data_IF_380201713189
#
_entry.id   IF_380201713189
#
_cell.length_a   1.000
_cell.length_b   1.000
_cell.length_c   1.000
_cell.angle_alpha   90.00
_cell.angle_beta   90.00
_cell.angle_gamma   90.00
#
_symmetry.space_group_name_H-M   'P 1'
#
loop_
_entity.id
_entity.type
_entity.pdbx_description
1 polymer ?
#
# COMPACT_ATOMS: atom_id res chain seq x y z
N UNK A 1 35.52 20.63 13.30
CA UNK A 1 36.03 20.05 12.65
C UNK A 1 35.95 18.13 12.71
N UNK A 2 35.35 17.71 12.14
CA UNK A 2 35.33 16.16 12.10
C UNK A 2 36.29 15.50 10.82
N UNK A 3 37.11 15.53 10.88
CA UNK A 3 37.46 14.45 9.49
C UNK A 3 36.87 12.61 10.38
N UNK A 4 36.48 12.00 9.16
CA UNK A 4 36.38 10.72 9.27
C UNK A 4 37.38 10.04 9.63
N UNK A 5 37.54 9.65 10.71
CA UNK A 5 38.77 8.36 11.41
C UNK A 5 39.05 7.46 10.17
N UNK A 6 39.82 6.51 9.75
CA UNK A 6 39.91 5.57 8.79
C UNK A 6 38.95 4.27 9.87
N UNK A 7 38.51 4.02 8.67
CA UNK A 7 37.01 3.03 9.58
C UNK A 7 38.10 1.71 10.31
N UNK A 8 38.09 0.72 11.13
CA UNK A 8 38.15 -0.44 11.49
C UNK A 8 38.85 -1.16 10.58
N UNK A 9 39.64 -1.95 10.76
CA UNK A 9 40.09 -2.97 9.91
C UNK A 9 38.86 -4.36 10.40
N UNK A 10 38.88 -4.73 9.50
CA UNK A 10 37.59 -6.16 9.20
C UNK A 10 38.14 -7.21 9.66
N UNK A 11 37.68 -7.91 11.25
CA UNK A 11 37.99 -8.90 11.77
C UNK A 11 37.07 -10.14 11.84
N UNK A 12 37.62 -11.18 12.11
CA UNK A 12 37.20 -12.65 11.64
C UNK A 12 35.63 -12.60 12.81
N UNK A 13 36.12 -11.87 14.07
CA UNK A 13 34.93 -11.54 14.99
C UNK A 13 33.53 -10.70 14.40
N UNK A 14 33.92 -9.53 13.88
CA UNK A 14 33.15 -8.36 13.28
C UNK A 14 32.58 -9.57 11.90
N UNK A 15 33.08 -10.17 11.16
CA UNK A 15 32.42 -10.73 10.07
C UNK A 15 30.98 -11.76 10.66
N UNK A 16 31.59 -12.33 11.82
CA UNK A 16 30.83 -13.45 12.76
C UNK A 16 29.74 -13.02 13.12
N UNK A 17 29.81 -11.64 13.66
CA UNK A 17 28.56 -10.95 13.93
C UNK A 17 27.70 -10.27 12.99
N UNK A 18 28.20 -9.56 12.08
CA UNK A 18 27.94 -9.37 10.50
C UNK A 18 26.62 -10.40 10.00
N UNK A 19 27.41 -12.02 10.15
CA UNK A 19 26.84 -12.90 9.25
C UNK A 19 25.36 -13.24 10.80
N UNK A 20 25.77 -13.59 11.91
CA UNK A 20 24.68 -13.85 12.47
C UNK A 20 23.17 -12.83 12.19
N UNK A 21 23.72 -11.55 12.28
CA UNK A 21 22.98 -10.44 12.62
C UNK A 21 21.91 -10.50 11.00
N UNK A 22 22.82 -10.95 10.13
CA UNK A 22 22.17 -11.02 8.82
C UNK A 22 21.12 -11.96 8.72
N UNK A 23 21.78 -13.68 9.35
CA UNK A 23 21.32 -14.59 9.33
C UNK A 23 19.44 -14.06 10.23
N UNK A 24 19.51 -13.80 11.75
CA UNK A 24 18.53 -13.20 12.25
C UNK A 24 17.60 -12.58 11.68
N UNK A 25 18.13 -11.49 10.69
CA UNK A 25 16.80 -10.32 10.23
C UNK A 25 16.40 -11.39 8.65
N UNK A 26 17.01 -12.14 8.31
CA UNK A 26 16.41 -12.63 7.24
C UNK A 26 15.45 -13.64 7.76
N UNK A 27 15.50 -14.56 8.87
CA UNK A 27 14.85 -15.27 9.69
C UNK A 27 13.99 -14.72 10.13
N UNK A 28 13.82 -13.53 10.83
CA UNK A 28 12.99 -13.11 11.27
C UNK A 28 12.37 -12.12 10.81
N UNK A 29 12.47 -11.36 9.94
CA UNK A 29 11.38 -10.47 9.34
C UNK A 29 10.66 -10.98 8.51
N UNK A 30 10.75 -12.07 8.06
CA UNK A 30 9.08 -12.70 7.15
C UNK A 30 8.28 -13.54 8.38
N UNK A 31 8.78 -14.21 9.50
CA UNK A 31 8.07 -14.33 10.71
C UNK A 31 7.51 -13.34 10.99
N UNK A 32 7.89 -12.07 11.05
CA UNK A 32 6.91 -10.36 11.99
C UNK A 32 5.92 -10.87 10.71
N UNK A 33 6.43 -10.40 9.61
CA UNK A 33 5.14 -9.99 8.52
C UNK A 33 3.88 -11.46 8.16
N UNK A 34 4.39 -12.64 8.74
CA UNK A 34 3.48 -13.86 8.36
C UNK A 34 2.70 -13.17 9.87
N UNK A 35 2.83 -13.14 10.80
CA UNK A 35 1.94 -12.89 11.91
C UNK A 35 0.98 -11.09 11.57
N UNK A 36 1.40 -10.74 10.78
CA UNK A 36 0.60 -9.59 10.43
C UNK A 36 0.13 -9.62 8.88
N UNK A 37 0.19 -10.58 8.28
CA UNK A 37 -0.71 -10.88 7.18
C UNK A 37 -2.17 -11.88 7.75
N UNK A 38 -1.17 -12.74 8.64
CA UNK A 38 -2.71 -13.61 8.97
C UNK A 38 -3.74 -12.70 9.74
N UNK A 39 -3.40 -11.49 10.50
CA UNK A 39 -4.37 -10.47 10.73
C UNK A 39 -4.94 -9.82 9.88
N UNK A 40 -4.27 -9.35 8.51
CA UNK A 40 -4.93 -8.42 7.08
C UNK A 40 -6.33 -9.14 7.11
N UNK A 41 -5.73 -10.40 6.39
CA UNK A 41 -6.33 -11.35 5.94
C UNK A 41 -8.05 -11.79 6.66
N UNK A 42 -7.99 -11.28 7.74
CA UNK A 42 -9.21 -11.09 8.14
C UNK A 42 -9.98 -10.09 8.10
N UNK A 43 -9.41 -9.21 7.29
CA UNK A 43 -10.31 -7.65 6.66
C UNK A 43 -10.36 -7.73 5.05
N UNK A 44 -9.62 -8.49 4.71
CA UNK A 44 -9.58 -8.55 3.55
C UNK A 44 -10.00 -8.00 2.30
N UNK A 45 -9.99 -6.98 1.70
CA UNK A 45 -10.52 -6.41 0.68
C UNK A 45 -11.18 -4.93 1.82
N UNK A 46 -10.69 -4.40 2.46
CA UNK A 46 -11.53 -3.42 3.70
C UNK A 46 -9.99 -3.16 3.59
N UNK A 47 -9.88 -1.92 4.25
CA UNK A 47 -8.74 -1.12 4.38
C UNK A 47 -8.59 -0.06 5.79
N UNK A 48 -8.86 -0.80 6.65
CA UNK A 48 -8.82 0.00 8.39
C UNK A 48 -7.65 0.76 8.37
N UNK A 49 -7.61 1.43 9.62
CA UNK A 49 -6.48 2.10 9.99
C UNK A 49 -6.24 1.34 10.70
N UNK A 50 -4.17 0.99 10.54
CA UNK A 50 -3.42 0.25 11.22
C UNK A 50 -2.95 1.16 12.82
N UNK A 51 -2.98 -0.26 13.65
CA UNK A 51 -2.28 0.48 15.00
C UNK A 51 -1.16 0.76 14.62
N UNK A 52 -1.51 2.12 15.41
CA UNK A 52 -0.31 3.06 14.76
C UNK A 52 1.24 2.84 16.19
N UNK A 53 0.79 2.25 17.42
CA UNK A 53 1.60 1.85 18.15
C UNK A 53 2.48 0.60 17.39
N UNK A 54 1.73 -0.14 16.92
CA UNK A 54 2.61 -1.42 16.05
C UNK A 54 3.29 -0.89 14.86
N UNK A 55 2.67 -0.05 14.41
CA UNK A 55 3.64 0.53 13.22
C UNK A 55 5.11 0.86 13.62
N UNK A 56 4.93 2.16 14.92
CA UNK A 56 5.86 2.63 15.37
C UNK A 56 7.30 1.47 15.98
N UNK A 57 6.57 0.36 16.49
CA UNK A 57 7.33 -0.72 16.97
C UNK A 57 8.24 -1.08 16.12
N UNK A 58 7.65 -1.59 14.72
CA UNK A 58 8.38 -1.84 13.61
C UNK A 58 9.13 -0.90 12.63
N UNK A 59 9.49 0.12 13.48
CA UNK A 59 10.50 1.14 12.76
C UNK A 59 9.60 2.12 11.76
N UNK A 60 7.89 2.62 11.85
CA UNK A 60 7.25 2.66 10.82
C UNK A 60 7.98 4.98 11.10
N UNK A 61 7.33 5.57 10.00
CA UNK A 61 7.81 6.60 10.39
C UNK A 61 6.14 7.28 11.47
N UNK A 62 6.79 8.37 12.50
CA UNK A 62 5.37 8.68 13.49
C UNK A 62 4.28 9.42 12.80
N UNK A 63 4.75 10.22 11.55
CA UNK A 63 4.39 11.19 10.83
C UNK A 63 3.32 10.76 9.64
N UNK A 64 2.97 9.31 9.67
CA UNK A 64 2.50 8.57 8.66
C UNK A 64 1.27 7.78 9.30
N UNK A 65 0.03 7.99 9.14
CA UNK A 65 -0.80 7.47 9.18
C UNK A 65 -1.24 5.86 7.99
N UNK A 66 -1.00 4.63 8.29
CA UNK A 66 -0.94 3.41 7.35
C UNK A 66 -1.96 2.97 7.55
N UNK A 67 -3.02 2.43 6.68
CA UNK A 67 -4.04 1.58 6.37
C UNK A 67 -3.02 0.21 6.01
N UNK A 68 -3.31 -0.48 6.55
CA UNK A 68 -3.14 -1.84 5.62
C UNK A 68 -3.70 -2.60 6.28
N UNK A 69 -3.72 -3.89 4.71
CA UNK A 69 -4.62 -4.52 4.91
C UNK A 69 -4.46 -5.81 3.54
N UNK A 70 -5.24 -6.60 3.49
CA UNK A 70 -5.14 -7.75 2.67
C UNK A 70 -5.83 -7.62 1.35
N UNK A 71 -5.51 -8.03 0.08
CA UNK A 71 -6.49 -7.81 -0.97
C UNK A 71 -6.66 -9.10 -1.60
N UNK A 72 -7.56 -9.78 -2.53
CA UNK A 72 -8.20 -10.48 -2.68
C UNK A 72 -8.85 -9.77 -4.39
N UNK A 73 -8.37 -10.43 -5.40
CA UNK A 73 -8.94 -10.05 -6.58
C UNK A 73 -9.07 -11.32 -7.45
N UNK A 74 -9.96 -11.95 -7.81
CA UNK A 74 -9.91 -13.20 -8.90
C UNK A 74 -9.78 -12.66 -10.77
N UNK A 75 -9.54 -13.39 -11.09
CA UNK A 75 -9.55 -12.61 -13.07
C UNK A 75 -11.27 -12.47 -13.08
N UNK A 76 -12.03 -11.53 -13.57
CA UNK A 76 -13.00 -11.15 -13.67
C UNK A 76 -13.91 -10.27 -12.53
N UNK A 77 -12.44 -10.30 -11.47
CA UNK A 77 -13.36 -9.48 -10.42
C UNK A 77 -12.48 -7.60 -10.68
N UNK A 78 -12.97 -6.46 -9.74
CA UNK A 78 -12.53 -5.99 -9.96
C UNK A 78 -12.38 -5.00 -8.46
N UNK A 79 -11.91 -4.67 -7.48
CA UNK A 79 -11.50 -3.61 -6.49
C UNK A 79 -11.43 -2.43 -6.62
N UNK A 80 -12.30 -1.62 -6.03
CA UNK A 80 -12.60 -0.35 -6.24
C UNK A 80 -12.55 0.21 -4.84
N UNK A 81 -11.50 1.30 -4.93
CA UNK A 81 -10.70 1.90 -3.36
C UNK A 81 -11.23 3.42 -3.65
N UNK A 82 -12.65 4.04 -2.50
CA UNK A 82 -13.05 5.61 -2.46
C UNK A 82 -11.94 6.02 -1.82
N UNK A 83 -11.58 6.77 -1.93
CA UNK A 83 -10.84 7.56 -0.94
C UNK A 83 -11.00 9.29 -1.26
N UNK A 84 -10.80 10.19 0.28
CA UNK A 84 -11.38 11.33 -0.02
C UNK A 84 -9.57 12.05 1.20
N UNK A 85 -8.46 12.02 0.18
CA UNK A 85 -7.26 12.95 1.50
C UNK A 85 -7.71 13.27 2.24
N UNK A 86 -7.24 13.44 3.61
CA UNK A 86 -7.70 14.72 4.19
C UNK A 86 -6.47 16.21 3.73
N UNK A 87 -6.54 17.23 4.17
CA UNK A 87 -5.56 17.57 4.19
C UNK A 87 -4.51 17.43 4.81
N UNK A 88 -3.22 17.14 3.79
CA UNK A 88 -1.51 16.43 4.31
C UNK A 88 -0.53 16.91 3.48
N UNK A 89 0.42 17.10 3.64
CA UNK A 89 1.83 16.98 2.67
C UNK A 89 1.77 16.40 1.24
N UNK A 90 1.59 14.71 2.09
CA UNK A 90 1.63 14.08 0.89
C UNK A 90 0.68 12.64 1.46
N UNK A 91 0.52 12.06 0.23
CA UNK A 91 -0.19 10.73 0.72
C UNK A 91 0.31 9.14 -0.79
N UNK A 92 0.13 8.15 -0.26
CA UNK A 92 0.18 6.73 -1.38
C UNK A 92 -0.59 5.73 -0.82
N UNK A 93 -1.03 5.33 -2.22
CA UNK A 93 -1.40 3.95 -2.18
C UNK A 93 -0.67 2.50 -3.04
N UNK A 94 -0.77 1.58 -2.63
CA UNK A 94 0.59 0.62 -3.22
C UNK A 94 0.23 -0.59 -2.86
N UNK A 95 0.21 -1.76 -3.59
CA UNK A 95 -0.36 -3.07 -4.05
C UNK A 95 1.25 -3.50 -3.91
N UNK A 96 1.04 -4.65 -2.53
CA UNK A 96 2.14 -5.44 -2.37
C UNK A 96 1.72 -6.91 -2.43
N UNK A 97 2.81 -7.89 -2.57
CA UNK A 97 2.49 -9.02 -2.86
C UNK A 97 2.07 -9.41 -1.49
N UNK A 98 1.99 -11.22 -0.99
CA UNK A 98 1.71 -11.57 -0.03
C UNK A 98 2.97 -11.22 1.14
N UNK A 99 4.11 -10.84 0.50
CA UNK A 99 5.49 -10.99 1.81
C UNK A 99 5.69 -9.47 1.54
N UNK A 100 4.51 -8.86 1.37
CA UNK A 100 4.75 -7.09 1.88
C UNK A 100 5.70 -6.32 0.86
N UNK A 101 5.85 -7.10 -0.08
CA UNK A 101 6.95 -5.99 -0.96
C UNK A 101 6.34 -5.84 -1.86
N UNK A 102 6.30 -4.61 -2.54
CA UNK A 102 5.93 -3.88 -3.20
C UNK A 102 5.85 -4.53 -4.60
N UNK A 103 4.57 -4.39 -5.60
CA UNK A 103 4.77 -4.96 -6.93
C UNK A 103 5.58 -4.68 -7.98
N UNK A 104 5.96 -4.77 -9.04
CA UNK A 104 7.04 -4.85 -10.21
C UNK A 104 6.72 -2.90 -10.66
N UNK A 105 6.55 -2.25 -10.10
CA UNK A 105 6.52 -0.81 -10.51
C UNK A 105 7.53 -0.50 -11.70
N UNK A 106 8.15 -1.01 -11.65
CA UNK A 106 8.85 -0.66 -13.28
C UNK A 106 8.62 -0.33 -14.31
N UNK A 107 7.48 -1.72 -14.38
CA UNK A 107 6.84 -2.09 -15.70
C UNK A 107 5.44 -1.65 -15.46
N UNK A 108 4.71 -2.03 -14.42
CA UNK A 108 3.21 -1.80 -14.35
C UNK A 108 2.85 -0.68 -13.38
N UNK A 109 1.44 -0.24 -13.34
CA UNK A 109 1.12 0.98 -12.51
C UNK A 109 0.95 -0.06 -11.03
N UNK A 110 1.76 -0.42 -10.11
CA UNK A 110 1.14 -0.79 -8.97
C UNK A 110 0.95 0.11 -7.78
N UNK A 111 0.74 1.66 -7.95
CA UNK A 111 0.44 2.52 -6.96
C UNK A 111 0.23 3.66 -7.62
N UNK A 112 0.16 4.52 -6.68
CA UNK A 112 -0.81 6.00 -6.86
C UNK A 112 -0.37 6.77 -5.30
N UNK A 113 0.29 8.39 -6.14
CA UNK A 113 0.21 9.13 -4.91
C UNK A 113 -0.21 10.41 -5.40
N UNK A 114 -0.12 11.45 -4.29
CA UNK A 114 -0.91 12.63 -4.45
C UNK A 114 -0.15 13.09 -5.53
N UNK A 115 0.60 13.26 -6.26
CA UNK A 115 1.27 13.88 -7.51
C UNK A 115 0.66 13.16 -8.76
N UNK A 116 -0.13 12.34 -8.84
CA UNK A 116 -0.19 10.93 -10.20
C UNK A 116 -1.95 10.66 -9.85
N UNK A 117 -2.48 10.90 -8.86
CA UNK A 117 -3.68 10.64 -8.78
C UNK A 117 -4.43 11.85 -9.62
N UNK A 118 -5.65 10.67 -10.32
CA UNK A 118 -6.69 11.31 -10.63
C UNK A 118 -7.49 11.99 -9.42
N UNK A 119 -7.96 13.59 -9.68
CA UNK A 119 -9.03 13.87 -8.32
C UNK A 119 -10.61 14.03 -9.41
N UNK A 120 -11.70 13.72 -8.47
CA UNK A 120 -12.85 13.74 -8.47
C UNK A 120 -12.94 15.25 -8.51
N UNK A 121 -14.69 15.93 -9.00
CA UNK A 121 -14.22 17.14 -8.44
C UNK A 121 -14.64 17.76 -6.99
N UNK A 122 -14.54 16.93 -6.17
CA UNK A 122 -15.08 17.14 -4.78
C UNK A 122 -13.53 16.63 -4.05
N UNK A 123 -12.60 16.23 -4.68
CA UNK A 123 -11.33 16.20 -4.07
C UNK A 123 -11.00 14.47 -4.10
N UNK A 124 -12.13 13.58 -4.43
CA UNK A 124 -11.60 12.46 -4.27
C UNK A 124 -10.98 11.01 -5.06
N UNK A 125 -10.42 10.36 -4.61
CA UNK A 125 -9.54 9.72 -5.61
C UNK A 125 -10.18 8.26 -5.92
N UNK A 126 -10.45 7.85 -7.01
CA UNK A 126 -10.86 6.67 -7.14
C UNK A 126 -10.02 5.52 -7.50
N UNK A 127 -9.91 4.51 -7.07
CA UNK A 127 -8.86 3.49 -7.34
C UNK A 127 -9.84 1.92 -7.79
N UNK A 128 -8.83 1.84 -9.06
CA UNK A 128 -9.69 0.12 -9.66
C UNK A 128 -8.49 -0.56 -9.88
N UNK A 129 -8.50 -1.69 -8.91
CA UNK A 129 -7.38 -3.04 -8.92
C UNK A 129 -8.36 -3.97 -9.77
N UNK A 130 -7.74 -5.00 -10.95
CA UNK A 130 -8.15 -5.32 -11.70
C UNK A 130 -7.64 -5.72 -12.97
N UNK A 131 -7.02 -7.21 -13.24
CA UNK A 131 -6.31 -7.93 -13.58
C UNK A 131 -6.50 -7.30 -15.58
N UNK A 132 -7.88 -6.73 -15.62
CA UNK A 132 -7.99 -5.97 -17.21
C UNK A 132 -8.14 -4.41 -16.67
N UNK A 133 -7.58 -3.85 -17.67
CA UNK A 133 -7.73 -2.19 -17.70
C UNK A 133 -9.29 -1.54 -18.13
N UNK A 134 -10.02 -1.29 -17.18
CA UNK A 134 -11.57 -0.61 -17.97
C UNK A 134 -10.80 0.31 -18.51
N UNK A 135 -11.80 0.59 -19.55
CA UNK A 135 -11.89 1.82 -20.41
C UNK A 135 -11.92 3.23 -19.60
N UNK A 136 -10.68 3.80 -20.35
CA UNK A 136 -11.03 5.21 -19.27
C UNK A 136 -11.37 6.09 -20.21
N UNK A 137 -11.50 6.42 -21.38
CA UNK A 137 -11.80 7.15 -22.38
C UNK A 137 -13.76 7.57 -21.96
N UNK A 138 -14.05 8.13 -21.92
CA UNK A 138 -15.45 8.43 -21.83
C UNK A 138 -15.90 7.80 -20.65
N UNK A 139 -14.97 7.36 -19.61
CA UNK A 139 -15.88 7.45 -18.41
C UNK A 139 -16.26 8.86 -17.28
N UNK A 140 -17.73 8.35 -17.00
CA UNK A 140 -17.87 9.38 -16.43
C UNK A 140 -17.47 10.39 -14.81
N UNK A 141 -16.01 9.23 -14.30
CA UNK A 141 -15.15 9.85 -13.20
C UNK A 141 -14.20 9.69 -13.43
N UNK A 142 -13.38 10.38 -13.38
CA UNK A 142 -12.40 10.48 -13.06
C UNK A 142 -11.17 9.36 -12.31
N UNK A 143 -10.71 7.77 -12.74
CA UNK A 143 -10.47 7.11 -11.58
C UNK A 143 -8.68 6.49 -12.52
N UNK A 144 -8.54 5.91 -11.20
CA UNK A 144 -6.94 5.40 -11.23
C UNK A 144 -6.68 3.86 -11.53
N UNK A 145 -6.29 2.75 -12.26
CA UNK A 145 -6.25 2.04 -12.25
C UNK A 145 -5.05 0.92 -11.99
N UNK A 146 -4.68 0.19 -11.17
CA UNK A 146 -3.72 -0.58 -10.90
C UNK A 146 -4.08 -1.84 -11.24
N UNK A 147 -2.28 -2.40 -11.43
CA UNK A 147 -2.54 -4.04 -12.33
C UNK A 147 -1.79 -4.78 -11.10
N UNK A 148 -2.46 -5.80 -10.65
CA UNK A 148 -2.50 -7.13 -9.94
C UNK A 148 -0.76 -7.50 -10.44
N UNK A 149 -0.09 -7.57 -11.15
CA UNK A 149 0.72 -8.25 -11.88
C UNK A 149 0.61 -9.62 -11.89
N UNK A 150 -0.65 -10.45 -12.11
CA UNK A 150 -0.89 -11.31 -12.09
C UNK A 150 -0.93 -11.80 -10.48
N UNK A 151 -0.97 -11.39 -10.12
CA UNK A 151 -1.22 -11.74 -8.27
C UNK A 151 -3.12 -11.87 -7.85
N UNK A 152 -3.22 -12.80 -7.88
CA UNK A 152 -4.99 -12.77 -7.71
C UNK A 152 -4.61 -12.25 -6.06
N UNK A 153 -3.73 -12.31 -4.86
CA UNK A 153 -3.87 -11.51 -3.67
C UNK A 153 -2.86 -11.52 -3.56
N UNK A 154 -2.69 -10.17 -2.45
CA UNK A 154 -1.47 -10.20 -1.55
C UNK A 154 -1.58 -8.79 -0.14
N UNK A 155 -0.75 -7.88 -0.10
CA UNK A 155 -1.08 -6.78 0.95
C UNK A 155 -1.11 -5.01 0.23
N UNK A 156 -2.36 -4.78 0.37
CA UNK A 156 -2.13 -3.47 0.29
C UNK A 156 -2.21 -2.31 1.38
N UNK A 157 -1.55 -0.74 1.20
CA UNK A 157 -1.12 -0.09 2.14
C UNK A 157 -1.57 1.20 1.28
N UNK A 158 -2.35 1.98 2.33
CA UNK A 158 -2.69 3.79 2.24
C UNK A 158 -1.92 4.30 3.66
N UNK A 159 -1.63 5.30 2.69
CA UNK A 159 -0.79 6.71 3.82
C UNK A 159 -0.93 7.83 3.72
N UNK A 160 -1.68 8.23 4.69
CA UNK A 160 -1.53 9.91 4.57
C UNK A 160 -0.11 9.97 5.82
N UNK A 161 0.62 11.06 5.27
CA UNK A 161 1.79 11.83 5.20
C UNK A 161 1.47 13.22 5.90
N UNK A 162 1.62 13.40 7.07
CA UNK A 162 1.45 14.55 8.05
C UNK A 162 -0.14 14.81 7.68
N UNK A 163 -0.81 14.12 8.04
CA UNK A 163 -2.63 14.77 7.97
C UNK A 163 -2.55 15.88 8.85
N UNK A 164 -3.31 16.88 8.64
CA UNK A 164 -3.85 17.94 9.60
C UNK A 164 -4.82 17.99 10.25
N UNK A 165 -5.02 16.73 10.30
CA UNK A 165 -6.51 16.08 11.50
C UNK A 165 -6.01 15.45 12.17
N UNK A 166 -6.70 15.26 13.52
CA UNK A 166 -6.62 13.93 14.53
C UNK A 166 -6.96 13.11 14.19
N UNK A 167 -6.57 11.81 14.12
CA UNK A 167 -6.65 10.01 14.32
C UNK A 167 -7.80 9.82 14.23
N UNK A 168 -9.22 10.71 15.27
CA UNK A 168 -10.64 10.04 14.85
C UNK A 168 -11.53 10.66 13.99
N UNK A 169 -10.97 11.79 13.25
CA UNK A 169 -11.17 12.39 12.16
C UNK A 169 -10.65 11.91 10.81
N UNK A 170 -9.58 10.94 10.61
CA UNK A 170 -8.68 10.47 9.30
C UNK A 170 -9.91 9.59 8.79
N UNK A 171 -10.00 10.21 7.13
CA UNK A 171 -10.90 9.45 6.25
C UNK A 171 -10.53 7.96 6.20
N UNK A 172 -11.77 7.37 6.29
CA UNK A 172 -11.90 6.30 5.91
C UNK A 172 -11.47 5.64 4.61
N UNK A 173 -10.73 5.04 3.56
CA UNK A 173 -10.90 4.30 2.57
C UNK A 173 -11.78 3.44 2.76
N UNK A 174 -13.17 3.70 1.49
CA UNK A 174 -13.81 2.80 1.46
C UNK A 174 -13.77 2.18 0.24
N UNK A 175 -13.90 0.22 0.36
CA UNK A 175 -13.96 -0.52 -0.70
C UNK A 175 -14.90 -1.61 -1.04
N UNK A 176 -14.95 -1.91 -2.47
CA UNK A 176 -15.92 -2.58 -2.97
C UNK A 176 -15.82 -3.84 -3.63
N UNK A 177 -15.67 -5.15 -3.71
CA UNK A 177 -15.30 -6.00 -4.58
C UNK A 177 -16.42 -6.29 -5.42
N UNK A 178 -16.20 -6.18 -6.61
CA UNK A 178 -17.50 -6.53 -7.66
C UNK A 178 -16.83 -7.25 -8.95
N UNK A 179 -17.32 -7.48 -10.03
CA UNK A 179 -17.60 -8.22 -10.70
C UNK A 179 -17.01 -6.77 -11.55
N UNK A 180 -15.74 -7.71 -12.58
CA UNK A 180 -15.15 -6.44 -13.55
C UNK A 180 -15.85 -5.81 -14.58
N UNK A 181 -17.07 -6.44 -15.12
CA UNK A 181 -17.88 -6.26 -16.05
C UNK A 181 -19.03 -5.18 -15.28
N UNK A 182 -19.04 -5.45 -14.18
CA UNK A 182 -20.22 -4.15 -13.51
C UNK A 182 -19.29 -3.30 -13.07
N UNK A 183 -18.02 -2.83 -12.86
CA UNK A 183 -16.83 -1.84 -12.58
C UNK A 183 -17.43 -1.13 -14.21
N UNK A 184 -16.96 -1.63 -15.02
CA UNK A 184 -17.07 -1.16 -16.59
C UNK A 184 -18.29 -0.52 -16.81
N UNK A 185 -19.34 -1.43 -16.34
CA UNK A 185 -20.81 -0.85 -16.61
C UNK A 185 -21.17 1.17 -15.69
N UNK A 186 -20.32 0.90 -14.28
CA UNK A 186 -20.75 1.95 -13.78
C UNK A 186 -19.63 3.02 -13.93
N UNK A 187 -18.70 2.55 -14.93
CA UNK A 187 -17.73 4.08 -15.23
C UNK A 187 -18.11 4.47 -16.86
N UNK A 188 -19.46 3.39 -17.48
CA UNK A 188 -20.19 4.45 -18.53
C UNK A 188 -21.48 4.56 -18.70
N UNK A 189 -22.18 4.29 -17.49
CA UNK A 189 -23.61 5.05 -17.36
C UNK A 189 -23.46 5.72 -16.68
N UNK A 190 -24.21 7.53 -17.61
CA UNK A 190 -24.39 8.46 -17.47
C UNK A 190 -25.69 8.39 -16.24
#
# INVERSE_FOLDING_TARGET
GGGASCPPDLTPARIEAGLRKTALLVAGAPLMFNGWISAFMRHANTLPLFDVDKSNAAGGDPNIRYYHSYWKVARGEALVIDAAPPPCDNWNFVLCNHWMESLDYRHRRVHVNKATAAYAADGAVHVVVSHERPRADGARRPFVWLDPCGHMCGVMTWRWIRPKVVDAELPQPQCSLKTFDAVCAELEEA
#
